data_IF_708960808121
#
_entry.id   IF_708960808121
#
_cell.length_a   1.000
_cell.length_b   1.000
_cell.length_c   1.000
_cell.angle_alpha   90.00
_cell.angle_beta   90.00
_cell.angle_gamma   90.00
#
_symmetry.space_group_name_H-M   'P 1'
#
loop_
_entity.id
_entity.type
_entity.pdbx_description
1 polymer ?
#
# COMPACT_ATOMS: atom_id res chain seq x y z
N UNK A 1 -2.87 19.95 11.78
CA UNK A 1 -4.19 18.95 12.13
C UNK A 1 -5.20 18.20 10.66
N UNK A 2 -4.79 16.63 11.03
CA UNK A 2 -5.37 15.95 10.47
C UNK A 2 -6.70 15.91 10.25
N UNK A 3 -7.58 16.11 9.06
CA UNK A 3 -9.33 16.72 8.96
C UNK A 3 -9.84 15.09 9.19
N UNK A 4 -11.31 14.69 9.34
CA UNK A 4 -11.71 14.01 8.88
C UNK A 4 -11.68 13.34 8.09
N UNK A 5 -11.57 13.94 6.19
CA UNK A 5 -11.34 13.57 5.05
C UNK A 5 -9.59 12.82 4.84
N UNK A 6 -8.97 13.51 5.17
CA UNK A 6 -7.36 13.10 4.98
C UNK A 6 -7.45 11.63 6.22
N UNK A 7 -7.90 11.51 7.65
CA UNK A 7 -8.02 9.97 7.99
C UNK A 7 -9.33 9.25 7.27
N UNK A 8 -10.34 9.44 6.96
CA UNK A 8 -10.72 8.59 5.75
C UNK A 8 -10.00 7.88 4.52
N UNK A 9 -8.92 8.84 3.66
CA UNK A 9 -8.38 8.75 3.07
C UNK A 9 -7.12 7.74 3.55
N UNK A 10 -6.82 8.09 4.75
CA UNK A 10 -5.73 7.17 5.19
C UNK A 10 -5.80 5.95 5.54
N UNK A 11 -7.03 5.42 6.34
CA UNK A 11 -7.73 4.31 6.18
C UNK A 11 -7.94 3.68 5.10
N UNK A 12 -8.43 4.15 4.04
CA UNK A 12 -8.47 3.43 2.59
C UNK A 12 -7.34 3.01 2.33
N UNK A 13 -6.52 3.96 2.61
CA UNK A 13 -4.69 3.60 2.05
C UNK A 13 -4.15 2.39 2.65
N UNK A 14 -4.12 2.50 4.03
CA UNK A 14 -4.01 1.32 4.87
C UNK A 14 -4.49 0.08 4.67
N UNK A 15 -5.87 0.00 4.16
CA UNK A 15 -6.22 -1.18 3.57
C UNK A 15 -5.94 -1.65 2.39
N UNK A 16 -5.86 -0.40 1.40
CA UNK A 16 -4.83 -1.29 0.38
C UNK A 16 -3.45 -1.44 0.74
N UNK A 17 -2.70 -1.05 1.36
CA UNK A 17 -1.70 -1.23 1.68
C UNK A 17 -1.87 -3.28 2.42
N UNK A 18 -2.89 -3.62 3.34
CA UNK A 18 -2.69 -4.72 3.74
C UNK A 18 -3.29 -5.70 2.23
N UNK A 19 -4.07 -5.42 1.72
CA UNK A 19 -4.00 -6.13 0.33
C UNK A 19 -2.88 -6.42 -0.82
N UNK A 20 -2.23 -5.25 -1.22
CA UNK A 20 -1.14 -5.13 -1.62
C UNK A 20 -0.18 -6.03 -0.77
N UNK A 21 -0.17 -6.17 0.41
CA UNK A 21 0.89 -7.04 1.12
C UNK A 21 1.10 -8.52 1.18
N UNK A 22 -0.75 -8.69 1.10
CA UNK A 22 -1.24 -10.22 0.88
C UNK A 22 -0.73 -10.43 -0.31
N UNK A 23 -1.08 -9.49 -1.52
CA UNK A 23 -0.54 -10.22 -2.53
C UNK A 23 1.21 -10.29 -3.03
N UNK A 24 1.81 -9.84 -2.69
CA UNK A 24 3.35 -9.74 -2.57
C UNK A 24 3.85 -11.03 -1.98
N UNK A 25 3.59 -11.29 -0.73
CA UNK A 25 3.60 -12.44 -0.04
C UNK A 25 3.22 -13.59 -0.74
N UNK A 26 2.03 -13.82 -1.64
CA UNK A 26 1.48 -14.83 -2.44
C UNK A 26 2.26 -15.00 -3.86
N UNK A 27 3.23 -13.92 -4.29
CA UNK A 27 3.60 -13.76 -5.43
C UNK A 27 4.68 -14.07 -5.39
N UNK A 28 5.56 -13.97 -4.09
CA UNK A 28 7.04 -14.43 -3.76
C UNK A 28 6.28 -15.90 -3.14
N UNK A 29 5.66 -16.71 -2.69
CA UNK A 29 5.10 -17.88 -2.58
C UNK A 29 5.42 -18.80 -3.76
N UNK A 30 4.74 -18.06 -4.50
CA UNK A 30 4.09 -18.67 -6.74
C UNK A 30 5.70 -18.50 -7.32
N UNK A 31 6.71 -17.54 -7.05
CA UNK A 31 7.89 -17.66 -7.64
C UNK A 31 7.56 -16.49 -9.21
N UNK A 32 6.51 -15.78 -8.91
CA UNK A 32 6.18 -14.61 -10.15
C UNK A 32 6.64 -13.57 -9.58
N UNK A 33 7.82 -13.33 -10.33
CA UNK A 33 8.78 -12.36 -9.88
C UNK A 33 8.21 -10.92 -10.56
N UNK A 34 7.19 -11.37 -11.37
CA UNK A 34 6.72 -9.48 -11.72
C UNK A 34 5.42 -9.17 -11.18
N UNK A 35 4.55 -10.04 -11.03
CA UNK A 35 3.86 -9.54 -9.78
C UNK A 35 4.38 -9.49 -8.72
N UNK A 36 5.29 -10.05 -8.18
CA UNK A 36 5.94 -9.14 -7.04
C UNK A 36 6.64 -7.91 -6.95
N UNK A 37 7.21 -8.09 -8.19
CA UNK A 37 7.74 -6.33 -8.53
C UNK A 37 6.71 -5.24 -8.27
N UNK A 38 5.76 -6.05 -8.99
CA UNK A 38 4.61 -4.89 -9.25
C UNK A 38 3.72 -4.25 -8.03
N UNK A 39 3.64 -5.45 -6.97
CA UNK A 39 2.93 -5.35 -5.73
C UNK A 39 3.98 -4.65 -4.42
N UNK A 40 5.56 -4.77 -4.97
CA UNK A 40 6.05 -3.84 -4.23
C UNK A 40 6.04 -2.36 -4.05
N UNK A 41 6.12 -1.88 -5.90
CA UNK A 41 5.67 -0.78 -6.08
C UNK A 41 4.26 -0.28 -5.51
N UNK A 42 3.10 -0.66 -5.78
CA UNK A 42 1.92 -0.50 -5.44
C UNK A 42 2.34 0.01 -3.76
N UNK A 43 2.82 -1.06 -2.81
CA UNK A 43 3.18 -0.52 -1.70
C UNK A 43 4.02 0.94 -1.17
N UNK A 44 5.17 0.82 -2.11
CA UNK A 44 5.76 1.93 -1.86
C UNK A 44 4.73 3.30 -2.40
N UNK A 45 4.52 3.07 -3.44
CA UNK A 45 3.59 3.74 -3.90
C UNK A 45 2.43 4.32 -2.25
N UNK A 46 1.83 3.63 -2.47
CA UNK A 46 0.95 4.07 -0.89
C UNK A 46 1.82 4.38 0.22
N UNK A 47 2.91 3.93 0.72
CA UNK A 47 3.63 4.65 1.78
C UNK A 47 3.85 6.01 1.61
N UNK A 48 3.99 6.43 -0.02
CA UNK A 48 4.55 7.93 -0.33
C UNK A 48 3.29 8.79 0.01
N UNK A 49 2.18 8.08 -0.52
CA UNK A 49 1.06 8.87 -0.34
C UNK A 49 1.06 8.97 0.76
N UNK A 50 0.94 8.17 1.99
CA UNK A 50 0.99 8.55 3.52
C UNK A 50 1.53 9.45 3.71
N UNK A 51 2.67 9.46 3.29
CA UNK A 51 3.70 10.24 4.19
C UNK A 51 3.42 11.74 3.42
N UNK A 52 2.86 12.05 2.48
CA UNK A 52 2.30 13.39 2.25
C UNK A 52 1.35 13.95 3.07
N UNK A 53 0.28 12.98 3.43
CA UNK A 53 -0.72 13.42 4.24
C UNK A 53 -0.30 13.86 5.93
N UNK A 54 0.39 12.92 5.96
CA UNK A 54 0.65 13.28 7.59
C UNK A 54 1.86 14.18 7.60
N UNK A 55 2.60 14.17 6.74
CA UNK A 55 3.52 15.64 7.15
C UNK A 55 2.60 17.30 6.91
#
# INVERSE_FOLDING_TARGET
MTNLEQLQILAQLVNSMEISALKLEKTYNEKDIENFNKHKQEILNIQNRISHIIK
#
